data_IF_009732291152
#
_entry.id   IF_009732291152
#
_cell.length_a   1.000
_cell.length_b   1.000
_cell.length_c   1.000
_cell.angle_alpha   90.00
_cell.angle_beta   90.00
_cell.angle_gamma   90.00
#
_symmetry.space_group_name_H-M   'P 1'
#
loop_
_entity.id
_entity.type
_entity.pdbx_description
1 polymer ?
#
# COMPACT_ATOMS: atom_id res chain seq x y z
N UNK A 1 -2.85 -13.18 6.84
CA UNK A 1 -3.25 -11.45 6.98
C UNK A 1 -1.98 -10.95 8.09
N UNK A 2 -0.57 -11.10 8.11
CA UNK A 2 -0.03 -10.92 9.82
C UNK A 2 0.18 -9.47 9.19
N UNK A 3 -0.36 -8.60 10.16
CA UNK A 3 -0.22 -7.13 10.40
C UNK A 3 1.22 -7.23 11.83
N UNK A 4 2.25 -6.99 11.13
CA UNK A 4 3.61 -6.98 12.31
C UNK A 4 3.00 -5.30 12.40
N UNK A 5 2.23 -4.58 13.71
CA UNK A 5 2.87 -3.29 14.34
C UNK A 5 4.36 -3.43 14.90
N UNK A 6 5.15 -3.13 14.17
CA UNK A 6 6.74 -2.68 14.44
C UNK A 6 6.61 -0.60 15.30
N UNK A 7 5.93 -1.01 16.27
CA UNK A 7 6.57 0.23 17.23
C UNK A 7 7.79 0.48 17.31
N UNK A 8 8.66 2.32 17.70
CA UNK A 8 9.49 2.82 17.93
C UNK A 8 10.46 2.91 17.07
N UNK A 9 10.35 4.20 16.24
CA UNK A 9 11.36 5.19 16.26
C UNK A 9 10.86 6.58 15.45
N UNK A 10 11.15 7.58 16.76
CA UNK A 10 10.92 8.93 16.31
C UNK A 10 9.24 9.77 16.00
N UNK A 11 8.86 9.98 16.86
CA UNK A 11 7.91 11.05 16.84
C UNK A 11 6.84 10.99 15.66
N UNK A 12 6.71 10.48 14.78
CA UNK A 12 5.84 10.22 13.75
C UNK A 12 5.66 8.29 13.65
N UNK A 13 4.46 8.15 13.30
CA UNK A 13 3.73 6.83 13.31
C UNK A 13 3.78 6.77 11.77
N UNK A 14 5.32 5.63 11.64
CA UNK A 14 5.50 4.72 10.70
C UNK A 14 5.02 3.85 10.48
N UNK A 15 4.22 3.17 9.21
CA UNK A 15 3.36 1.88 9.39
C UNK A 15 4.58 0.99 8.57
N UNK A 16 5.00 -0.10 8.37
CA UNK A 16 4.80 -0.79 7.65
C UNK A 16 4.21 -1.88 7.23
N UNK A 17 3.84 -2.15 5.65
CA UNK A 17 3.19 -3.20 4.91
C UNK A 17 3.88 -4.46 4.40
N UNK A 18 4.04 -5.63 4.58
CA UNK A 18 4.09 -6.50 3.19
C UNK A 18 3.25 -7.23 3.08
N UNK A 19 3.06 -6.79 1.42
CA UNK A 19 1.90 -7.87 0.94
C UNK A 19 2.35 -8.64 -0.32
N UNK A 20 2.40 -9.76 -0.09
CA UNK A 20 2.46 -11.05 -1.46
C UNK A 20 1.08 -11.05 -1.96
N UNK A 21 1.59 -11.20 -3.05
CA UNK A 21 0.16 -11.04 -4.18
C UNK A 21 0.09 -12.18 -5.14
N UNK A 22 -1.53 -12.30 -5.66
CA UNK A 22 -1.40 -13.68 -6.43
C UNK A 22 -0.23 -13.47 -7.58
N UNK A 23 -0.10 -12.86 -8.36
CA UNK A 23 0.80 -12.34 -9.44
C UNK A 23 2.41 -12.82 -8.91
N UNK A 24 2.61 -13.44 -8.07
CA UNK A 24 3.74 -13.78 -7.51
C UNK A 24 4.98 -12.70 -6.80
N UNK A 25 4.10 -11.67 -6.82
CA UNK A 25 5.34 -10.69 -5.90
C UNK A 25 4.71 -10.02 -4.71
N UNK A 26 5.94 -9.61 -3.96
CA UNK A 26 5.72 -9.30 -2.57
C UNK A 26 6.21 -7.37 -3.04
N UNK A 27 5.51 -6.85 -1.97
CA UNK A 27 6.11 -5.64 -1.48
C UNK A 27 6.06 -5.73 -0.40
N UNK A 28 7.21 -4.56 -0.36
CA UNK A 28 7.53 -3.59 1.26
C UNK A 28 7.14 -2.55 0.73
N UNK A 29 6.14 -1.82 1.27
CA UNK A 29 5.52 -0.21 1.32
C UNK A 29 5.88 0.08 2.65
N UNK A 30 5.98 1.61 2.91
CA UNK A 30 6.42 2.22 4.20
C UNK A 30 5.76 3.49 4.38
N UNK A 31 4.85 4.49 5.40
CA UNK A 31 4.46 5.42 5.29
C UNK A 31 4.36 6.04 6.08
N UNK A 32 4.29 7.39 6.91
CA UNK A 32 4.01 7.82 7.90
C UNK A 32 2.10 8.13 7.74
N UNK A 33 2.03 8.03 9.07
CA UNK A 33 0.30 8.34 9.15
C UNK A 33 -0.08 9.94 9.71
N UNK A 34 -1.09 10.50 8.84
CA UNK A 34 -1.13 12.33 8.70
C UNK A 34 -2.51 12.10 9.32
N UNK A 35 -3.27 12.33 10.66
CA UNK A 35 -4.17 12.23 10.73
C UNK A 35 -5.51 10.98 10.51
N UNK A 36 -6.23 11.11 9.24
CA UNK A 36 -7.22 10.27 8.86
C UNK A 36 -6.20 9.52 8.12
N UNK A 37 -5.44 9.80 7.07
CA UNK A 37 -4.87 8.98 5.92
C UNK A 37 -3.68 8.64 6.42
N UNK A 38 -3.37 7.68 5.89
CA UNK A 38 -1.88 7.00 5.83
C UNK A 38 -1.62 6.93 3.96
N UNK A 39 -0.04 7.24 3.80
CA UNK A 39 0.27 7.07 2.73
C UNK A 39 1.58 6.03 2.65
N UNK A 40 1.31 4.91 1.86
CA UNK A 40 2.46 4.12 1.94
C UNK A 40 3.18 4.49 0.43
N UNK A 41 4.27 4.59 0.49
CA UNK A 41 4.92 4.13 -0.60
C UNK A 41 6.22 2.96 -0.75
N UNK A 42 6.32 2.52 -2.09
CA UNK A 42 7.20 1.18 -2.24
C UNK A 42 8.66 1.73 -1.62
N UNK A 43 9.25 0.81 -1.06
CA UNK A 43 10.44 0.40 -0.58
C UNK A 43 11.15 -0.61 -1.33
N UNK A 44 10.53 -1.80 -1.62
CA UNK A 44 10.62 -2.95 -1.88
C UNK A 44 10.06 -3.79 -2.92
N UNK A 45 10.17 -4.23 -3.67
CA UNK A 45 9.75 -5.36 -4.78
C UNK A 45 10.29 -6.44 -4.73
N UNK A 46 10.03 -7.15 -4.40
CA UNK A 46 10.69 -9.46 -4.33
C UNK A 46 9.80 -9.82 -5.24
N UNK A 47 10.60 -10.97 -5.87
CA UNK A 47 9.67 -12.04 -7.13
C UNK A 47 9.56 -13.25 -6.20
N UNK A 48 8.76 -13.87 -6.49
CA UNK A 48 8.71 -15.40 -6.14
C UNK A 48 8.74 -15.54 -7.40
N UNK A 49 10.06 -16.34 -7.39
CA UNK A 49 10.57 -17.57 -8.41
C UNK A 49 10.22 -17.89 -9.71
N UNK A 50 8.53 -18.14 -9.87
CA UNK A 50 8.20 -17.95 -11.44
C UNK A 50 7.44 -16.91 -12.16
N UNK A 51 7.37 -16.06 -11.27
CA UNK A 51 6.19 -14.73 -11.76
C UNK A 51 6.78 -13.96 -12.83
N UNK A 52 7.61 -13.88 -14.27
CA UNK A 52 8.25 -13.61 -14.98
C UNK A 52 8.55 -11.44 -14.49
N UNK A 53 8.71 -10.90 -15.35
CA UNK A 53 9.00 -9.74 -15.15
C UNK A 53 8.28 -8.59 -14.50
N UNK A 54 9.23 -8.14 -13.50
CA UNK A 54 7.63 -7.49 -12.66
C UNK A 54 7.90 -5.82 -13.56
N UNK A 55 6.71 -5.27 -14.15
CA UNK A 55 6.60 -4.51 -14.69
C UNK A 55 6.78 -3.35 -13.73
N UNK A 56 6.35 -3.81 -12.57
CA UNK A 56 5.67 -2.68 -11.59
C UNK A 56 7.11 -1.87 -10.88
N UNK A 57 7.40 -0.53 -11.39
CA UNK A 57 8.83 0.09 -11.14
C UNK A 57 8.39 0.73 -9.35
N UNK A 58 7.15 1.46 -9.19
CA UNK A 58 6.81 2.16 -8.06
C UNK A 58 5.32 1.78 -7.71
N UNK A 59 5.29 2.13 -6.75
CA UNK A 59 3.69 1.89 -6.20
C UNK A 59 3.28 2.96 -5.22
N UNK A 60 2.20 3.34 -5.04
CA UNK A 60 2.31 4.25 -4.32
C UNK A 60 0.56 3.91 -3.61
N UNK A 61 0.34 3.62 -2.45
CA UNK A 61 -1.16 3.15 -1.50
C UNK A 61 -1.90 4.79 -0.65
N UNK A 62 -2.84 4.77 -0.86
CA UNK A 62 -3.22 5.98 -0.47
C UNK A 62 -4.27 5.25 0.81
N UNK A 63 -4.80 5.09 1.86
CA UNK A 63 -5.79 5.05 2.67
C UNK A 63 -6.31 6.21 3.15
N UNK A 64 -7.55 6.26 2.96
CA UNK A 64 -8.18 8.10 3.74
C UNK A 64 -9.68 7.50 4.05
N UNK A 65 -9.65 7.60 5.73
CA UNK A 65 -10.82 7.67 6.33
C UNK A 65 -11.55 8.86 6.38
N UNK A 66 -12.44 8.88 5.46
CA UNK A 66 -13.11 9.89 4.81
C UNK A 66 -14.28 10.40 6.34
N UNK A 67 -15.10 9.58 6.61
CA UNK A 67 -15.52 9.52 8.00
C UNK A 67 -16.25 8.18 8.69
N UNK A 68 -16.27 8.20 9.90
CA UNK A 68 -16.42 6.88 10.98
C UNK A 68 -16.71 5.39 10.13
N UNK A 69 -17.29 5.82 9.17
CA UNK A 69 -18.12 4.53 8.17
C UNK A 69 -17.31 4.18 6.82
N UNK A 70 -16.41 5.29 6.80
CA UNK A 70 -16.40 5.19 4.58
C UNK A 70 -14.68 5.29 5.12
N UNK A 71 -14.32 4.43 4.36
CA UNK A 71 -12.49 4.40 3.66
C UNK A 71 -12.54 3.97 2.50
N UNK A 72 -11.74 4.93 2.26
CA UNK A 72 -11.29 5.40 0.75
C UNK A 72 -9.88 4.37 0.61
N UNK A 73 -9.91 3.66 -0.70
CA UNK A 73 -8.20 3.17 -0.92
C UNK A 73 -7.98 3.16 -1.86
N UNK A 74 -6.95 3.97 -2.67
CA UNK A 74 -6.24 4.28 -3.84
C UNK A 74 -4.81 3.67 -3.77
N UNK A 75 -4.93 2.92 -4.82
CA UNK A 75 -3.70 2.44 -5.65
C UNK A 75 -3.22 3.09 -7.03
N UNK A 76 -1.86 3.37 -7.14
CA UNK A 76 -1.64 4.32 -7.97
C UNK A 76 -0.36 3.26 -8.03
N UNK A 77 0.35 2.86 -9.64
CA UNK A 77 1.40 2.36 -10.41
C UNK A 77 1.89 2.74 -10.79
N UNK A 78 3.19 2.99 -11.02
CA UNK A 78 4.46 3.35 -11.98
C UNK A 78 4.90 1.97 -12.36
N UNK A 79 4.90 2.01 -13.76
CA UNK A 79 5.49 0.54 -14.52
C UNK A 79 6.72 1.15 -15.46
N UNK A 80 7.59 -0.06 -16.39
CA UNK A 80 8.60 0.83 -16.67
C UNK A 80 8.09 1.76 -18.04
N UNK A 81 6.98 1.78 -18.58
CA UNK A 81 6.51 2.13 -19.87
C UNK A 81 5.45 3.28 -19.71
N UNK A 82 4.95 3.16 -18.14
CA UNK A 82 4.22 4.28 -17.88
C UNK A 82 4.40 4.99 -16.68
N UNK A 83 4.18 6.17 -16.54
CA UNK A 83 4.10 6.57 -15.53
C UNK A 83 3.35 6.28 -14.43
N UNK A 84 3.09 7.46 -13.24
CA UNK A 84 2.23 6.87 -12.12
C UNK A 84 0.98 7.07 -12.46
N UNK A 85 0.02 6.22 -12.66
CA UNK A 85 -0.87 5.91 -12.81
C UNK A 85 -1.86 5.39 -11.88
N UNK A 86 -3.53 6.38 -11.80
CA UNK A 86 -4.50 5.39 -10.93
C UNK A 86 -4.57 3.98 -11.23
N UNK A 87 -4.24 3.06 -10.88
CA UNK A 87 -4.53 1.51 -11.04
C UNK A 87 -6.07 1.17 -10.71
N UNK A 88 -6.20 1.26 -9.10
CA UNK A 88 -7.77 1.21 -8.51
C UNK A 88 -8.06 2.29 -7.36
N UNK A 89 -9.15 2.23 -7.57
CA UNK A 89 -10.04 3.12 -6.35
C UNK A 89 -11.31 2.54 -5.57
N UNK A 90 -11.25 2.56 -4.98
CA UNK A 90 -12.28 1.48 -3.61
C UNK A 90 -12.66 2.52 -2.89
N UNK A 91 -14.02 2.72 -2.36
CA UNK A 91 -14.38 3.07 -1.33
C UNK A 91 -15.27 1.75 -0.02
N UNK A 92 -15.03 1.47 0.66
CA UNK A 92 -15.49 0.95 1.66
C UNK A 92 -16.39 1.04 2.51
N UNK A 93 -17.35 0.58 2.81
CA UNK A 93 -18.34 1.12 3.89
C UNK A 93 -18.42 -0.04 5.23
N UNK A 94 -18.26 0.62 6.10
CA UNK A 94 -18.23 -0.07 7.51
C UNK A 94 -19.55 -0.71 7.63
N UNK A 95 -19.47 -2.18 8.08
CA UNK A 95 -20.75 -2.71 8.16
C UNK A 95 -20.69 -3.44 9.40
N UNK A 96 -19.86 -3.51 10.30
CA UNK A 96 -19.85 -4.26 11.85
C UNK A 96 -19.20 -2.72 12.84
N UNK A 97 -19.35 -2.85 13.78
CA UNK A 97 -18.61 -2.03 14.54
C UNK A 97 -17.08 -2.56 15.37
#
# INVERSE_FOLDING_TARGET
MSLLLQTCFQRRLYLFRQDCKFSGFVTVEEGPIKGNQIKFKLKDVGRISFSRDLPVHDLVREWTLLDKNTLQARLSMETLTHGMQEHTFIRYHKIAP
#
